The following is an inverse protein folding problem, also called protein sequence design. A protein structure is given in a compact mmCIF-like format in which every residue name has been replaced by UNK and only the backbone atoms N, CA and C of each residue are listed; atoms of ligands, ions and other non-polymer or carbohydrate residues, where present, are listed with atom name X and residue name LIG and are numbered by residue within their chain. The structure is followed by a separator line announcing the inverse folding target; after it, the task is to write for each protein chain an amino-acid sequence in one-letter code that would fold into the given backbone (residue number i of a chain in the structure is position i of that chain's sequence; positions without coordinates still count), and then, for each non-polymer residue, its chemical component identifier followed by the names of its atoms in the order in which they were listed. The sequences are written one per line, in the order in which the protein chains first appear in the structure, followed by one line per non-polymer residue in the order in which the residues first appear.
data_IF_497162185159
#
_entry.id   IF_497162185159
#
_cell.length_a   1.000
_cell.length_b   1.000
_cell.length_c   1.000
_cell.angle_alpha   90.00
_cell.angle_beta   90.00
_cell.angle_gamma   90.00
#
_symmetry.space_group_name_H-M   'P 1'
#
loop_
_entity.id
_entity.type
_entity.pdbx_description
1 polymer ?
#
# COMPACT_ATOMS: atom_id res chain seq x y z
N UNK A 1 10.24 -7.16 -9.85
CA UNK A 1 8.85 -6.38 -10.28
C UNK A 1 8.84 -6.84 -11.88
N UNK A 2 8.09 -7.19 -12.58
CA UNK A 2 7.78 -6.90 -14.22
C UNK A 2 7.36 -5.97 -14.96
N UNK A 3 7.67 -5.80 -15.94
CA UNK A 3 6.28 -5.21 -16.91
C UNK A 3 6.07 -5.78 -18.22
N UNK A 4 4.54 -5.88 -18.22
CA UNK A 4 4.01 -6.20 -19.15
C UNK A 4 3.04 -5.22 -20.10
N UNK A 5 2.90 -5.35 -21.33
CA UNK A 5 2.07 -4.38 -21.91
C UNK A 5 0.94 -5.22 -21.87
N UNK A 6 -0.26 -3.81 -21.97
CA UNK A 6 -1.10 -4.12 -21.84
C UNK A 6 -1.72 -4.70 -23.05
N UNK A 7 -2.47 -5.92 -22.86
CA UNK A 7 -3.50 -6.59 -24.09
C UNK A 7 -4.52 -5.66 -24.68
N UNK A 8 -4.70 -4.73 -24.01
CA UNK A 8 -5.84 -3.65 -25.05
C UNK A 8 -5.20 -2.50 -25.82
N UNK A 9 -4.05 -2.20 -25.01
CA UNK A 9 -3.55 -1.15 -25.72
C UNK A 9 -1.54 -1.25 -25.32
N UNK A 10 -0.78 -1.89 -26.33
CA UNK A 10 0.46 -1.52 -26.52
C UNK A 10 1.29 -0.53 -25.43
N UNK A 11 0.81 0.49 -25.85
CA UNK A 11 1.61 2.14 -25.01
C UNK A 11 1.47 2.03 -23.92
N UNK A 12 0.31 1.29 -23.42
CA UNK A 12 0.74 1.24 -21.51
C UNK A 12 1.18 -0.38 -21.34
N UNK A 13 1.89 -0.01 -20.29
CA UNK A 13 2.70 -0.94 -19.42
C UNK A 13 1.81 -1.41 -17.99
N UNK A 14 1.60 -2.50 -17.88
CA UNK A 14 1.22 -3.00 -16.60
C UNK A 14 2.77 -3.93 -15.71
N UNK A 15 2.89 -2.47 -14.50
CA UNK A 15 3.65 -3.14 -13.49
C UNK A 15 3.16 -4.14 -12.48
N UNK A 16 3.62 -5.22 -12.75
CA UNK A 16 3.55 -6.79 -11.22
C UNK A 16 4.93 -6.56 -10.33
N UNK A 17 4.30 -7.09 -9.09
CA UNK A 17 5.25 -8.24 -8.26
C UNK A 17 5.95 -9.51 -9.48
N UNK A 18 7.23 -9.81 -9.22
CA UNK A 18 7.78 -11.12 -9.28
C UNK A 18 7.33 -11.98 -7.96
N UNK A 19 7.20 -13.14 -8.42
CA UNK A 19 6.94 -14.12 -7.36
C UNK A 19 7.74 -13.86 -6.04
N UNK A 20 9.16 -13.16 -6.24
CA UNK A 20 9.82 -13.16 -4.74
C UNK A 20 9.57 -12.01 -4.19
N UNK A 21 9.07 -10.96 -5.46
CA UNK A 21 8.10 -9.46 -4.77
C UNK A 21 7.11 -9.74 -4.10
N UNK A 22 6.09 -11.46 -4.48
CA UNK A 22 4.83 -11.52 -3.58
C UNK A 22 5.11 -12.28 -2.77
N UNK A 23 5.87 -13.15 -2.45
CA UNK A 23 6.58 -13.44 -1.29
C UNK A 23 7.44 -12.56 -0.43
N UNK A 24 7.95 -11.25 -0.79
CA UNK A 24 8.45 -10.40 0.61
C UNK A 24 7.45 -9.56 0.85
N UNK A 25 6.09 -9.37 0.49
CA UNK A 25 5.00 -8.57 -0.01
C UNK A 25 4.91 -9.00 1.53
N UNK A 26 4.30 -10.44 0.84
CA UNK A 26 3.37 -11.11 2.19
C UNK A 26 4.01 -11.42 3.44
N UNK A 27 5.82 -11.66 3.19
CA UNK A 27 6.71 -11.57 5.04
C UNK A 27 6.22 -10.43 5.48
N UNK A 28 6.24 -9.04 4.55
CA UNK A 28 6.47 -7.83 5.45
C UNK A 28 5.48 -6.82 5.66
N UNK A 29 4.16 -7.47 5.30
CA UNK A 29 2.88 -6.75 5.44
C UNK A 29 2.30 -7.16 6.82
N UNK A 30 2.43 -7.75 7.47
CA UNK A 30 2.16 -8.33 9.01
C UNK A 30 3.02 -6.65 9.90
N UNK A 31 4.46 -6.41 9.57
CA UNK A 31 5.43 -6.02 10.23
C UNK A 31 4.76 -4.09 10.05
N UNK A 32 4.14 -4.00 9.03
CA UNK A 32 3.75 -3.08 8.44
C UNK A 32 2.21 -2.36 8.80
N UNK A 33 1.21 -3.34 9.37
CA UNK A 33 0.06 -3.36 10.07
C UNK A 33 0.49 -3.05 11.50
N UNK A 34 1.39 -3.85 11.81
CA UNK A 34 2.14 -3.28 13.33
C UNK A 34 2.59 -2.05 13.51
N UNK A 35 3.56 -1.58 12.79
CA UNK A 35 4.05 -0.08 12.89
C UNK A 35 3.10 0.63 12.45
N UNK A 36 1.35 0.62 11.73
CA UNK A 36 1.23 1.57 11.28
C UNK A 36 0.02 1.71 12.58
N UNK A 37 -0.26 0.46 13.12
CA UNK A 37 -0.78 0.34 14.05
C UNK A 37 -0.28 1.02 15.66
N UNK A 38 0.85 0.85 15.65
CA UNK A 38 1.62 1.87 16.90
C UNK A 38 1.74 2.88 16.66
N UNK A 39 1.68 3.63 15.99
CA UNK A 39 1.86 5.03 14.81
C UNK A 39 0.76 5.70 15.27
N UNK A 40 -0.12 5.17 15.05
CA UNK A 40 -2.04 5.20 15.34
C UNK A 40 -2.01 5.09 16.58
N UNK A 41 -1.42 4.46 17.73
CA UNK A 41 -1.39 3.83 19.25
C UNK A 41 -2.48 5.24 19.91
N UNK A 42 -1.41 6.29 19.70
CA UNK A 42 -2.39 7.47 20.57
C UNK A 42 -3.20 8.28 20.59
N UNK A 43 -3.88 7.60 19.48
CA UNK A 43 -5.33 8.79 18.72
C UNK A 43 -6.52 7.16 19.35
N UNK A 44 -7.64 8.02 19.69
CA UNK A 44 -9.07 7.67 19.51
C UNK A 44 -9.03 6.95 18.01
N UNK A 45 -10.29 6.63 17.84
CA UNK A 45 -10.91 5.95 16.57
C UNK A 45 -11.27 7.07 16.12
N UNK A 46 -11.76 7.84 16.49
CA UNK A 46 -12.76 8.98 15.90
C UNK A 46 -11.32 9.96 15.36
N UNK A 47 -10.55 9.90 16.13
CA UNK A 47 -9.15 10.95 15.95
C UNK A 47 -8.40 10.55 14.32
N UNK A 48 -8.59 8.85 14.77
CA UNK A 48 -7.73 8.07 13.27
C UNK A 48 -8.02 8.73 12.48
N UNK A 49 -9.50 8.63 12.24
CA UNK A 49 -10.31 8.78 11.57
C UNK A 49 -10.48 10.18 10.48
N UNK A 50 -10.27 11.34 11.57
CA UNK A 50 -10.19 12.47 10.99
C UNK A 50 -9.05 12.81 10.08
N UNK A 51 -7.75 12.22 10.88
CA UNK A 51 -6.65 12.32 10.15
C UNK A 51 -6.47 11.58 9.10
N UNK A 52 -6.47 10.18 8.59
CA UNK A 52 -6.98 9.82 7.55
C UNK A 52 -7.56 10.64 6.03
N UNK A 53 -8.68 11.40 6.60
CA UNK A 53 -9.32 12.19 6.12
C UNK A 53 -8.99 13.71 5.69
N UNK A 54 -8.36 14.07 6.52
CA UNK A 54 -7.02 15.57 6.18
C UNK A 54 -5.91 14.79 5.20
N UNK A 55 -5.29 13.62 5.40
CA UNK A 55 -4.35 13.21 4.74
C UNK A 55 -4.79 12.99 3.03
N UNK A 56 -6.01 12.25 2.95
CA UNK A 56 -6.58 12.18 1.82
C UNK A 56 -7.08 13.64 1.10
N UNK A 57 -6.74 14.77 1.52
CA UNK A 57 -6.58 16.23 0.84
C UNK A 57 -5.34 16.55 0.01
N UNK A 58 -4.47 16.16 0.83
CA UNK A 58 -3.32 16.32 0.59
C UNK A 58 -2.60 15.53 -0.33
N UNK A 59 -2.56 14.31 -0.43
CA UNK A 59 -2.36 13.61 -1.61
C UNK A 59 -3.33 13.30 -2.33
#
# INVERSE_FOLDING_TARGET
MTTAPDPSDRRHLTVALTDQGQALFTTTREAAIDVSSQTLGPLSQSERATLLLLLGRLV
#
